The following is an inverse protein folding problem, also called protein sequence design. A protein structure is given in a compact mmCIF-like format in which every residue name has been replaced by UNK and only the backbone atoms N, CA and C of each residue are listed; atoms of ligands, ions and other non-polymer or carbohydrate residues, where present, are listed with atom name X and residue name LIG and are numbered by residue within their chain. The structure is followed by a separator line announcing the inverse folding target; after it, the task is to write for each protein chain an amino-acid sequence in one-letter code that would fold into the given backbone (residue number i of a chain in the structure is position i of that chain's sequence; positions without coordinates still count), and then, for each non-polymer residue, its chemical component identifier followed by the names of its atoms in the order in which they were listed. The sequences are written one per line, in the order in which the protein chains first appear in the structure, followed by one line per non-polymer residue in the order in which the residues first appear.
data_IF_690990489929
#
_entry.id   IF_690990489929
#
_cell.length_a   1.000
_cell.length_b   1.000
_cell.length_c   1.000
_cell.angle_alpha   90.00
_cell.angle_beta   90.00
_cell.angle_gamma   90.00
#
_symmetry.space_group_name_H-M   'P 1'
#
loop_
_entity.id
_entity.type
_entity.pdbx_description
1 polymer ?
#
# COMPACT_ATOMS: atom_id res chain seq x y z
N UNK A 1 -3.80 45.64 -16.72
CA UNK A 1 -2.93 44.24 -16.64
C UNK A 1 -3.12 43.75 -18.33
N UNK A 2 -1.51 43.80 -19.30
CA UNK A 2 -1.58 43.58 -20.50
C UNK A 2 -1.46 41.68 -20.57
N UNK A 3 -2.20 41.68 -21.62
CA UNK A 3 -1.81 40.18 -22.00
C UNK A 3 -0.75 39.26 -21.70
N UNK A 4 0.63 39.90 -22.27
CA UNK A 4 2.06 39.60 -22.23
C UNK A 4 2.32 39.09 -21.05
N UNK A 5 1.84 40.51 -19.46
CA UNK A 5 2.02 40.08 -18.36
C UNK A 5 1.32 38.75 -17.78
N UNK A 6 0.22 38.60 -18.31
CA UNK A 6 -0.45 37.07 -18.06
C UNK A 6 -0.06 35.82 -17.82
N UNK A 7 0.63 36.09 -19.56
CA UNK A 7 1.08 34.69 -19.86
C UNK A 7 2.43 34.50 -19.43
N UNK A 8 3.03 35.83 -18.61
CA UNK A 8 4.49 35.53 -18.07
C UNK A 8 4.13 35.16 -16.52
N UNK A 9 3.22 35.35 -16.15
CA UNK A 9 2.90 35.25 -14.57
C UNK A 9 2.02 33.49 -14.81
N UNK A 10 1.29 33.16 -15.80
CA UNK A 10 0.96 31.90 -15.76
C UNK A 10 2.65 31.18 -16.04
N UNK A 11 3.72 31.34 -16.81
CA UNK A 11 4.30 30.26 -17.35
C UNK A 11 5.17 30.06 -16.11
N UNK A 12 5.49 30.94 -15.29
CA UNK A 12 6.36 30.93 -13.77
C UNK A 12 5.30 30.08 -13.03
N UNK A 13 4.02 30.47 -12.67
CA UNK A 13 3.15 29.10 -11.95
C UNK A 13 3.39 28.30 -12.56
N UNK A 14 3.37 27.62 -13.76
CA UNK A 14 3.32 26.38 -14.03
C UNK A 14 5.22 25.93 -13.92
N UNK A 15 6.03 26.25 -13.94
CA UNK A 15 7.43 26.19 -13.80
C UNK A 15 7.07 25.58 -12.23
N UNK A 16 7.11 26.54 -11.10
CA UNK A 16 6.77 26.19 -9.93
C UNK A 16 5.87 25.20 -9.36
N UNK A 17 4.33 24.92 -10.13
CA UNK A 17 3.97 23.85 -10.13
C UNK A 17 4.45 22.43 -10.56
N UNK A 18 5.44 22.25 -11.59
CA UNK A 18 6.13 21.21 -11.98
C UNK A 18 7.32 20.94 -11.31
N UNK A 19 7.82 22.25 -10.41
CA UNK A 19 8.71 21.58 -9.32
C UNK A 19 8.49 20.86 -8.19
N UNK A 20 7.24 20.99 -7.86
CA UNK A 20 6.56 20.86 -6.78
C UNK A 20 6.17 18.87 -7.03
N UNK A 21 5.70 18.69 -8.40
CA UNK A 21 5.02 17.91 -9.18
C UNK A 21 6.63 16.65 -8.82
N UNK A 22 8.05 17.23 -9.21
CA UNK A 22 9.19 16.35 -8.75
C UNK A 22 9.21 16.30 -7.62
N UNK A 23 8.99 17.36 -6.87
CA UNK A 23 9.39 17.04 -4.97
C UNK A 23 8.45 15.60 -4.67
N UNK A 24 7.13 16.05 -4.94
CA UNK A 24 6.45 15.01 -4.23
C UNK A 24 6.42 13.75 -4.59
N UNK A 25 6.69 13.54 -6.04
CA UNK A 25 7.26 12.23 -6.92
C UNK A 25 8.10 11.69 -5.97
N UNK A 26 9.45 12.64 -5.76
CA UNK A 26 10.81 12.14 -5.13
C UNK A 26 10.66 11.60 -3.92
N UNK A 27 9.93 12.15 -3.09
CA UNK A 27 9.39 12.01 -1.59
C UNK A 27 8.66 10.75 -1.70
N UNK A 28 7.45 10.80 -2.38
CA UNK A 28 6.68 9.58 -2.58
C UNK A 28 7.77 7.94 -2.83
N UNK A 29 8.31 8.32 -3.29
CA UNK A 29 9.44 7.27 -3.75
C UNK A 29 10.46 6.56 -2.64
N UNK A 30 10.75 7.73 -2.05
CA UNK A 30 11.58 7.91 -0.33
C UNK A 30 10.79 7.13 0.29
N UNK A 31 9.81 7.66 0.82
CA UNK A 31 8.56 6.53 1.14
C UNK A 31 8.40 5.58 1.50
N UNK A 32 8.03 5.08 -0.36
CA UNK A 32 7.99 3.89 -0.33
C UNK A 32 8.92 2.89 -0.10
N UNK A 33 10.53 3.38 -0.77
CA UNK A 33 10.92 2.59 -0.41
C UNK A 33 11.37 2.20 1.13
N UNK A 34 11.60 3.51 2.07
CA UNK A 34 11.60 2.79 3.28
C UNK A 34 10.78 2.55 4.10
N UNK A 35 9.35 2.11 3.69
CA UNK A 35 8.75 1.55 3.85
C UNK A 35 8.44 0.16 3.51
N UNK A 36 8.64 -0.40 2.23
CA UNK A 36 9.39 -1.45 1.82
C UNK A 36 10.68 -2.20 2.52
N UNK A 37 11.65 -1.05 2.83
CA UNK A 37 12.33 -1.62 3.99
C UNK A 37 12.47 -1.64 5.26
N UNK A 38 11.41 -1.57 5.73
CA UNK A 38 11.41 -1.48 7.20
C UNK A 38 10.00 -2.99 7.23
N UNK A 39 9.04 -2.76 6.03
CA UNK A 39 8.36 -4.30 6.31
C UNK A 39 9.36 -5.38 6.12
N UNK A 40 10.43 -5.42 5.27
CA UNK A 40 11.02 -7.04 4.80
C UNK A 40 12.31 -6.83 4.74
N UNK A 41 12.51 -5.96 6.61
CA UNK A 41 13.75 -6.20 7.26
C UNK A 41 14.00 -7.25 7.92
N UNK A 42 14.83 -8.43 7.74
CA UNK A 42 15.20 -9.45 8.67
C UNK A 42 15.24 -9.07 9.85
N UNK A 43 14.87 -9.77 10.94
CA UNK A 43 15.27 -9.52 12.15
C UNK A 43 16.24 -9.92 12.53
N UNK A 44 17.16 -10.95 12.17
CA UNK A 44 18.35 -11.51 12.48
C UNK A 44 19.50 -10.51 12.27
N UNK A 45 19.62 -10.46 10.90
CA UNK A 45 21.12 -9.56 9.99
C UNK A 45 20.49 -7.75 10.10
N UNK A 46 19.36 -7.45 10.39
CA UNK A 46 18.53 -5.55 10.44
C UNK A 46 18.92 -5.54 8.88
N UNK A 47 18.81 -5.89 7.59
CA UNK A 47 19.21 -5.64 6.68
C UNK A 47 17.97 -5.56 6.12
N UNK A 48 17.36 -3.94 5.42
CA UNK A 48 16.48 -3.91 4.94
C UNK A 48 15.89 -4.29 3.66
N UNK A 49 15.33 -4.59 3.04
CA UNK A 49 14.36 -4.96 2.03
C UNK A 49 15.04 -6.75 1.81
N UNK A 50 15.29 -7.41 2.23
CA UNK A 50 16.14 -8.72 2.72
C UNK A 50 15.26 -9.88 2.35
N UNK A 51 13.66 -9.35 2.80
CA UNK A 51 12.69 -10.60 3.15
C UNK A 51 12.79 -11.10 1.69
N UNK A 52 12.54 -12.37 0.89
CA UNK A 52 11.56 -12.73 0.16
C UNK A 52 9.95 -13.61 0.66
N UNK A 53 8.99 -13.11 0.13
CA UNK A 53 8.32 -14.04 0.84
C UNK A 53 8.41 -15.42 -0.04
N UNK A 54 8.16 -16.86 0.98
CA UNK A 54 8.12 -18.11 0.27
C UNK A 54 6.34 -18.70 0.64
N UNK A 55 5.99 -18.27 1.39
CA UNK A 55 4.53 -18.98 1.57
C UNK A 55 3.54 -17.83 2.15
N UNK A 56 2.48 -17.52 1.38
CA UNK A 56 1.42 -16.89 1.86
C UNK A 56 0.19 -17.71 2.55
N UNK A 57 0.10 -17.60 3.59
CA UNK A 57 -1.34 -18.37 4.38
C UNK A 57 -2.30 -17.11 4.71
N UNK A 58 -3.77 -17.65 4.52
CA UNK A 58 -4.82 -17.09 4.44
C UNK A 58 -5.77 -17.35 5.27
N UNK A 59 -6.19 -17.20 6.45
CA UNK A 59 -7.28 -17.36 6.98
C UNK A 59 -7.97 -16.38 7.42
N UNK A 60 -8.96 -16.92 6.82
CA UNK A 60 -10.52 -16.06 7.01
C UNK A 60 -11.16 -15.61 8.55
N UNK A 61 -11.28 -14.90 8.69
CA UNK A 61 -11.45 -13.96 9.95
C UNK A 61 -13.15 -14.09 10.43
N UNK A 62 -13.58 -14.16 9.26
CA UNK A 62 -15.04 -13.61 9.17
C UNK A 62 -15.32 -12.36 8.59
N UNK A 63 -17.03 -12.31 8.50
CA UNK A 63 -17.59 -11.12 7.91
C UNK A 63 -18.53 -10.18 8.77
N UNK A 64 -17.68 -8.92 9.01
CA UNK A 64 -18.71 -8.10 10.31
C UNK A 64 -19.12 -7.06 9.12
N UNK A 65 -20.81 -7.39 9.25
CA UNK A 65 -21.77 -6.03 8.80
C UNK A 65 -21.39 -4.64 9.72
N UNK A 66 -20.87 -3.80 9.13
CA UNK A 66 -20.42 -2.11 9.81
C UNK A 66 -21.92 -1.85 9.74
N UNK A 67 -22.31 -0.91 10.59
CA UNK A 67 -23.93 -0.41 10.18
C UNK A 67 -23.77 1.16 10.69
N UNK A 68 -22.70 1.85 10.75
CA UNK A 68 -22.02 2.99 11.25
C UNK A 68 -22.55 4.38 10.44
N UNK A 69 -23.15 4.05 9.12
CA UNK A 69 -23.63 5.06 8.19
C UNK A 69 -24.39 4.39 7.41
N UNK A 70 -25.32 5.46 6.48
CA UNK A 70 -26.13 5.60 5.32
C UNK A 70 -26.01 3.80 4.53
N UNK A 71 -24.81 3.01 4.60
CA UNK A 71 -24.60 2.31 3.74
C UNK A 71 -24.40 0.83 4.58
N UNK A 72 -24.98 -0.33 4.24
CA UNK A 72 -24.48 -1.41 4.91
C UNK A 72 -22.95 -1.59 4.15
N UNK A 73 -22.03 -1.64 4.90
CA UNK A 73 -20.93 -2.52 4.49
C UNK A 73 -20.39 -3.33 4.82
N UNK A 74 -20.28 -4.79 3.97
CA UNK A 74 -19.60 -6.21 4.35
C UNK A 74 -18.39 -5.85 4.45
N UNK A 75 -17.79 -5.91 5.83
CA UNK A 75 -16.15 -6.22 5.86
C UNK A 75 -15.55 -7.16 6.18
N UNK A 76 -15.16 -7.64 5.19
CA UNK A 76 -14.23 -9.50 5.28
C UNK A 76 -12.68 -8.90 5.47
N UNK A 77 -12.51 -9.83 6.65
CA UNK A 77 -11.33 -9.62 7.39
C UNK A 77 -10.77 -11.07 6.95
N UNK A 78 -9.55 -11.09 6.33
CA UNK A 78 -8.34 -12.09 6.19
C UNK A 78 -7.62 -11.59 7.01
N UNK A 79 -6.92 -12.47 7.50
CA UNK A 79 -5.47 -12.82 7.99
C UNK A 79 -4.46 -13.30 7.69
N UNK A 80 -4.02 -12.49 6.61
CA UNK A 80 -2.78 -12.96 5.75
C UNK A 80 -1.68 -13.24 6.75
N UNK A 81 -1.02 -14.47 6.81
CA UNK A 81 0.25 -15.06 7.56
C UNK A 81 0.87 -15.23 6.52
N UNK A 82 2.13 -14.20 5.89
CA UNK A 82 3.48 -14.27 4.95
C UNK A 82 4.48 -15.04 5.71
N UNK A 83 5.04 -15.93 4.85
CA UNK A 83 6.53 -16.70 5.58
C UNK A 83 7.27 -15.64 4.76
N UNK A 84 8.11 -15.45 5.27
CA UNK A 84 9.97 -14.36 4.73
C UNK A 84 10.75 -15.47 5.20
N UNK A 85 11.59 -15.15 4.07
CA UNK A 85 13.18 -16.03 4.05
C UNK A 85 14.40 -14.99 3.59
N UNK A 86 15.12 -14.78 4.69
CA UNK A 86 16.44 -13.34 4.09
C UNK A 86 17.23 -13.91 3.17
N UNK A 87 17.59 -13.51 1.79
CA UNK A 87 18.25 -13.65 0.84
C UNK A 87 19.43 -13.99 1.18
N UNK A 88 20.04 -13.16 2.87
CA UNK A 88 21.36 -13.01 2.56
C UNK A 88 22.11 -13.88 4.12
N UNK A 89 21.49 -14.15 5.00
CA UNK A 89 21.28 -15.04 5.83
C UNK A 89 20.48 -16.31 5.99
N UNK A 90 19.77 -16.43 5.60
CA UNK A 90 18.50 -17.86 4.97
C UNK A 90 17.41 -17.75 6.41
N UNK A 91 18.04 -17.08 7.29
CA UNK A 91 16.60 -17.03 7.87
C UNK A 91 15.63 -16.30 7.89
N UNK A 92 14.23 -17.47 8.30
CA UNK A 92 13.14 -17.70 7.97
C UNK A 92 11.94 -16.71 9.00
N UNK A 93 11.38 -15.80 9.18
CA UNK A 93 10.28 -15.23 9.81
C UNK A 93 9.54 -15.37 9.31
N UNK A 94 7.81 -15.00 10.03
CA UNK A 94 6.40 -14.68 10.22
C UNK A 94 5.76 -13.33 10.53
N UNK A 95 5.44 -12.88 9.62
CA UNK A 95 4.33 -11.86 9.80
C UNK A 95 2.95 -11.92 9.04
N UNK A 96 2.16 -11.93 10.26
CA UNK A 96 0.58 -11.66 10.23
C UNK A 96 0.08 -10.19 10.30
N UNK A 97 -0.28 -10.16 8.86
CA UNK A 97 -1.28 -8.92 9.09
C UNK A 97 -2.82 -9.18 8.93
N UNK A 98 -3.99 -8.61 9.30
CA UNK A 98 -4.90 -8.22 9.26
C UNK A 98 -5.25 -7.35 7.56
N UNK A 99 -6.04 -7.98 6.63
CA UNK A 99 -6.41 -7.32 5.35
C UNK A 99 -8.06 -6.95 5.35
N UNK A 100 -8.58 -5.79 5.31
CA UNK A 100 -9.96 -5.30 5.83
C UNK A 100 -10.38 -5.19 4.11
N UNK A 101 -11.48 -5.65 3.93
CA UNK A 101 -11.83 -5.45 2.56
C UNK A 101 -13.42 -5.25 2.81
N UNK A 102 -13.91 -3.94 2.13
CA UNK A 102 -14.72 -3.40 2.28
C UNK A 102 -15.14 -3.87 1.19
N UNK A 103 -16.62 -4.74 1.02
CA UNK A 103 -17.76 -4.96 0.13
C UNK A 103 -18.81 -4.55 0.22
N UNK A 104 -18.92 -3.54 -1.08
CA UNK A 104 -20.86 -2.73 -1.12
C UNK A 104 -21.36 -4.52 -1.22
N UNK A 105 -22.72 -4.15 -0.50
CA UNK A 105 -23.93 -5.19 -0.28
C UNK A 105 -24.54 -5.04 -1.60
N UNK A 106 -23.74 -5.22 -2.73
CA UNK A 106 -24.30 -5.63 -4.30
C UNK A 106 -23.94 -6.47 -4.92
N UNK A 107 -22.58 -6.20 -5.25
CA UNK A 107 -21.96 -6.95 -6.10
C UNK A 107 -21.95 -8.62 -5.09
N UNK A 108 -22.32 -9.32 -6.64
CA UNK A 108 -22.34 -10.70 -6.35
C UNK A 108 -20.51 -11.06 -6.21
N UNK A 109 -20.20 -11.76 -5.16
CA UNK A 109 -19.08 -12.66 -5.21
C UNK A 109 -19.06 -13.64 -6.48
N UNK A 110 -18.91 -13.51 -7.78
CA UNK A 110 -17.93 -14.17 -9.08
C UNK A 110 -16.93 -15.01 -8.13
N UNK A 111 -17.57 -16.08 -8.05
CA UNK A 111 -16.44 -17.11 -7.28
C UNK A 111 -16.24 -18.27 -8.99
N UNK A 112 -15.13 -18.22 -9.26
CA UNK A 112 -14.70 -19.04 -10.12
C UNK A 112 -13.25 -18.60 -10.32
N UNK A 113 -12.21 -19.52 -10.68
CA UNK A 113 -12.14 -20.95 -10.32
C UNK A 113 -10.83 -21.61 -9.57
N UNK A 114 -10.58 -22.44 -9.14
CA UNK A 114 -10.25 -23.64 -9.44
C UNK A 114 -9.15 -24.53 -9.13
#
# INVERSE_FOLDING_TARGET
MNFPDLFYYLLIFLTFLAMFAIFWLISGFIIFRVVDNKLRRCPNCKRGAAGIITNTETEPMGVQMDRTGKDLVRIKSEKVVDSYECKHCQHTWVRSFVRKERMAVGKAVNKVDR
#
